data_IF_101275112636
#
_entry.id   IF_101275112636
#
_cell.length_a   1.000
_cell.length_b   1.000
_cell.length_c   1.000
_cell.angle_alpha   90.00
_cell.angle_beta   90.00
_cell.angle_gamma   90.00
#
_symmetry.space_group_name_H-M   'P 1'
#
loop_
_entity.id
_entity.type
_entity.pdbx_description
1 polymer ?
#
# COMPACT_ATOMS: atom_id res chain seq x y z
N UNK A 1 -55.99 -4.21 -22.94
CA UNK A 1 -54.67 -3.54 -22.44
C UNK A 1 -54.47 -3.41 -20.92
N UNK A 2 -55.32 -3.10 -20.37
CA UNK A 2 -55.14 -3.32 -18.84
C UNK A 2 -54.63 -4.81 -18.61
N UNK A 3 -55.07 -5.60 -19.15
CA UNK A 3 -54.88 -7.18 -18.48
C UNK A 3 -52.78 -7.64 -18.68
N UNK A 4 -52.59 -7.01 -20.13
CA UNK A 4 -51.51 -7.13 -20.52
C UNK A 4 -50.27 -6.67 -19.88
N UNK A 5 -50.66 -5.41 -18.98
CA UNK A 5 -50.10 -4.11 -18.24
C UNK A 5 -49.60 -5.45 -16.90
N UNK A 6 -50.83 -5.74 -16.28
CA UNK A 6 -51.00 -6.50 -14.82
C UNK A 6 -49.69 -7.65 -14.98
N UNK A 7 -49.89 -8.27 -16.08
CA UNK A 7 -48.84 -9.68 -16.53
C UNK A 7 -47.64 -9.24 -16.55
N UNK A 8 -47.30 -8.10 -17.39
CA UNK A 8 -46.35 -7.60 -17.44
C UNK A 8 -45.65 -7.46 -16.37
N UNK A 9 -46.08 -6.27 -15.13
CA UNK A 9 -46.10 -6.08 -14.25
C UNK A 9 -45.50 -7.08 -13.00
N UNK A 10 -46.23 -8.48 -13.32
CA UNK A 10 -46.24 -9.57 -11.92
C UNK A 10 -44.90 -10.49 -12.87
N UNK A 11 -44.50 -10.48 -14.23
CA UNK A 11 -43.27 -10.99 -14.72
C UNK A 11 -42.45 -10.43 -14.21
N UNK A 12 -41.97 -8.97 -14.27
CA UNK A 12 -40.94 -8.14 -13.90
C UNK A 12 -40.78 -7.98 -12.07
N UNK A 13 -41.93 -8.36 -11.26
CA UNK A 13 -41.56 -8.21 -9.86
C UNK A 13 -41.04 -9.42 -9.63
N UNK A 14 -41.63 -10.65 -10.40
CA UNK A 14 -40.96 -12.32 -10.14
C UNK A 14 -39.76 -12.36 -10.26
N UNK A 15 -39.12 -11.60 -11.63
CA UNK A 15 -37.60 -11.80 -11.51
C UNK A 15 -37.08 -10.65 -11.15
N UNK A 16 -37.57 -9.56 -10.86
CA UNK A 16 -37.01 -8.73 -9.58
C UNK A 16 -36.36 -9.14 -8.24
N UNK A 17 -37.71 -10.33 -7.72
CA UNK A 17 -37.35 -11.04 -6.80
C UNK A 17 -36.82 -12.31 -6.91
N UNK A 18 -36.29 -12.91 -7.68
CA UNK A 18 -35.64 -13.63 -7.98
C UNK A 18 -34.08 -12.94 -8.00
N UNK A 19 -33.64 -11.57 -8.84
CA UNK A 19 -32.40 -11.10 -8.44
C UNK A 19 -31.87 -10.48 -7.25
N UNK A 20 -33.09 -10.59 -6.66
CA UNK A 20 -32.51 -9.97 -5.57
C UNK A 20 -32.52 -11.37 -4.32
N UNK A 21 -33.12 -12.19 -4.19
CA UNK A 21 -32.79 -13.90 -3.82
C UNK A 21 -31.74 -14.13 -4.39
N UNK A 22 -31.22 -14.09 -5.83
CA UNK A 22 -29.95 -14.52 -6.15
C UNK A 22 -28.34 -13.77 -5.46
N UNK A 23 -28.86 -12.31 -5.66
CA UNK A 23 -28.15 -11.65 -5.01
C UNK A 23 -27.51 -11.82 -3.32
N UNK A 24 -29.23 -12.40 -2.58
CA UNK A 24 -28.90 -12.68 -1.07
C UNK A 24 -28.06 -14.12 -1.39
N UNK A 25 -28.27 -15.01 -1.46
CA UNK A 25 -27.26 -16.26 -1.91
C UNK A 25 -25.81 -16.00 -1.87
N UNK A 26 -25.81 -15.07 -2.83
CA UNK A 26 -23.84 -14.46 -3.00
C UNK A 26 -23.30 -14.02 -2.13
N UNK A 27 -24.51 -13.10 -1.17
CA UNK A 27 -24.34 -12.51 0.29
C UNK A 27 -23.90 -13.25 1.34
N UNK A 28 -24.54 -14.71 1.43
CA UNK A 28 -24.77 -15.76 2.35
C UNK A 28 -23.25 -16.22 3.21
N UNK A 29 -22.77 -15.56 4.23
CA UNK A 29 -21.16 -16.21 4.63
C UNK A 29 -21.41 -17.49 5.17
N UNK A 30 -21.96 -18.30 5.20
CA UNK A 30 -22.63 -19.28 5.95
C UNK A 30 -22.28 -20.72 4.85
N UNK A 31 -22.37 -20.59 3.38
CA UNK A 31 -22.48 -21.02 2.33
C UNK A 31 -20.89 -21.73 2.35
N UNK A 32 -20.64 -22.91 2.77
CA UNK A 32 -19.25 -23.28 2.19
C UNK A 32 -18.48 -22.78 0.85
N UNK A 33 -17.38 -22.43 0.68
CA UNK A 33 -16.69 -22.41 -0.51
C UNK A 33 -15.71 -23.34 -0.52
N UNK A 34 -15.89 -23.90 -1.86
CA UNK A 34 -14.59 -24.70 -2.42
C UNK A 34 -13.25 -23.69 -2.61
N UNK A 35 -12.37 -23.76 -1.52
CA UNK A 35 -11.07 -23.80 -1.34
C UNK A 35 -10.24 -23.00 -2.50
N UNK A 36 -10.65 -22.08 -3.18
CA UNK A 36 -9.97 -21.92 -4.36
C UNK A 36 -9.89 -20.25 -4.65
N UNK A 37 -10.62 -19.37 -3.81
CA UNK A 37 -10.74 -17.92 -4.03
C UNK A 37 -10.91 -17.16 -3.15
N UNK A 38 -10.24 -17.37 -1.96
CA UNK A 38 -10.46 -16.34 -0.98
C UNK A 38 -10.20 -14.90 -1.52
N UNK A 39 -10.84 -13.81 -1.31
CA UNK A 39 -10.22 -12.49 -1.17
C UNK A 39 -10.05 -11.77 -0.09
N UNK A 40 -9.16 -10.93 0.28
CA UNK A 40 -8.34 -10.74 1.49
C UNK A 40 -9.25 -10.24 2.83
N UNK A 41 -10.37 -9.81 2.14
CA UNK A 41 -11.71 -9.52 3.06
C UNK A 41 -12.94 -10.64 3.36
N UNK A 42 -12.45 -12.01 2.82
CA UNK A 42 -14.28 -12.52 2.43
C UNK A 42 -13.97 -13.82 4.28
N UNK A 43 -14.31 -13.30 5.01
CA UNK A 43 -14.72 -13.80 6.29
C UNK A 43 -14.57 -15.10 6.64
N UNK A 44 -15.14 -15.95 5.72
CA UNK A 44 -15.53 -17.67 5.47
C UNK A 44 -13.99 -17.85 5.61
N UNK A 45 -12.64 -17.56 5.53
CA UNK A 45 -11.82 -17.86 5.34
C UNK A 45 -11.40 -18.65 6.51
N UNK A 46 -11.95 -18.42 8.02
CA UNK A 46 -12.20 -18.73 9.37
C UNK A 46 -13.06 -20.12 9.25
N UNK A 47 -14.06 -20.27 8.37
CA UNK A 47 -15.25 -21.11 8.63
C UNK A 47 -14.80 -22.58 9.44
N UNK A 48 -13.65 -23.14 8.81
CA UNK A 48 -12.99 -24.20 9.57
C UNK A 48 -12.45 -24.05 10.92
N UNK A 49 -12.22 -23.02 11.56
CA UNK A 49 -11.54 -22.44 12.68
C UNK A 49 -12.09 -22.06 13.58
N UNK A 50 -11.52 -22.24 14.90
CA UNK A 50 -12.30 -22.06 16.27
C UNK A 50 -12.59 -20.70 16.36
N UNK A 51 -12.18 -19.97 15.50
CA UNK A 51 -12.53 -18.14 15.21
C UNK A 51 -13.70 -18.13 14.44
N UNK A 52 -14.56 -19.02 13.94
CA UNK A 52 -15.17 -18.07 12.70
C UNK A 52 -16.48 -18.11 13.47
N UNK A 53 -16.94 -17.90 14.67
CA UNK A 53 -18.03 -16.95 15.22
C UNK A 53 -17.22 -15.61 15.78
N UNK A 54 -16.12 -15.36 15.84
CA UNK A 54 -15.53 -14.14 16.10
C UNK A 54 -15.27 -13.36 14.91
N UNK A 55 -14.72 -14.24 13.81
CA UNK A 55 -14.42 -13.63 12.50
C UNK A 55 -15.99 -12.80 11.98
N UNK A 56 -16.90 -13.39 12.41
CA UNK A 56 -18.45 -13.42 11.61
C UNK A 56 -18.96 -12.20 12.55
N UNK A 57 -18.63 -11.85 13.89
CA UNK A 57 -18.63 -10.87 14.63
C UNK A 57 -18.03 -9.55 14.41
N UNK A 58 -16.23 -9.77 13.80
CA UNK A 58 -15.31 -8.78 13.39
C UNK A 58 -16.01 -8.27 12.12
N UNK A 59 -16.67 -8.76 11.60
CA UNK A 59 -16.99 -8.31 9.68
C UNK A 59 -18.13 -7.47 10.57
N UNK A 60 -19.17 -7.86 11.10
CA UNK A 60 -20.23 -6.87 12.03
C UNK A 60 -20.08 -6.00 12.80
N UNK A 61 -18.28 -6.06 13.32
CA UNK A 61 -17.76 -4.59 14.03
C UNK A 61 -18.64 -4.83 15.39
N UNK A 62 -19.46 -6.01 15.85
CA UNK A 62 -20.03 -6.40 17.15
C UNK A 62 -19.27 -6.37 17.98
N UNK A 63 -18.57 -5.35 18.90
CA UNK A 63 -17.77 -5.64 19.69
C UNK A 63 -17.89 -6.79 20.96
N UNK A 64 -19.39 -6.49 21.74
CA UNK A 64 -19.71 -7.64 22.43
C UNK A 64 -19.48 -8.95 22.20
N UNK A 65 -19.93 -9.40 21.25
CA UNK A 65 -19.67 -11.01 20.69
C UNK A 65 -18.41 -10.79 20.37
N UNK A 66 -17.25 -10.07 19.76
CA UNK A 66 -15.78 -10.45 20.07
C UNK A 66 -15.41 -10.68 21.36
N UNK A 67 -16.31 -9.51 22.50
CA UNK A 67 -15.16 -9.98 23.36
C UNK A 67 -15.74 -11.10 24.43
N UNK A 68 -17.56 -11.66 24.08
CA UNK A 68 -17.46 -12.88 24.61
C UNK A 68 -16.52 -13.94 24.08
N UNK A 69 -16.85 -14.24 22.78
CA UNK A 69 -15.81 -14.72 21.84
C UNK A 69 -14.35 -15.45 22.86
N UNK A 70 -13.76 -14.12 22.73
CA UNK A 70 -12.63 -14.17 23.33
C UNK A 70 -12.04 -14.62 25.29
N UNK A 71 -13.14 -13.76 25.84
CA UNK A 71 -13.03 -13.77 27.29
C UNK A 71 -14.10 -14.86 27.43
N UNK A 72 -14.64 -15.24 27.23
CA UNK A 72 -15.83 -16.22 28.30
C UNK A 72 -15.60 -17.48 27.46
N UNK A 73 -15.69 -17.96 25.88
CA UNK A 73 -15.39 -18.65 25.27
C UNK A 73 -14.00 -19.41 25.08
N UNK A 74 -13.06 -18.44 25.54
CA UNK A 74 -11.52 -18.71 25.24
C UNK A 74 -11.33 -18.93 24.09
N UNK A 75 -11.82 -18.23 23.03
CA UNK A 75 -11.45 -18.70 21.80
C UNK A 75 -10.26 -17.90 21.47
N UNK A 76 -8.43 -18.44 20.82
CA UNK A 76 -7.51 -17.59 20.69
C UNK A 76 -8.13 -15.89 20.13
N UNK A 77 -7.69 -15.35 20.31
CA UNK A 77 -7.71 -13.99 19.62
C UNK A 77 -6.82 -13.34 18.40
N UNK A 78 -5.89 -14.30 18.51
CA UNK A 78 -4.89 -14.37 17.19
C UNK A 78 -4.81 -15.84 16.54
N UNK A 79 -6.42 -16.16 16.41
CA UNK A 79 -6.28 -17.80 15.66
C UNK A 79 -6.11 -17.40 14.38
N UNK A 80 -5.01 -18.34 13.51
CA UNK A 80 -4.67 -18.32 12.33
C UNK A 80 -5.60 -19.48 11.21
N UNK A 81 -6.36 -18.33 9.99
CA UNK A 81 -6.74 -19.25 8.92
C UNK A 81 -6.07 -20.45 8.38
N UNK A 82 -6.13 -21.31 7.99
CA UNK A 82 -5.80 -22.59 7.36
C UNK A 82 -5.07 -22.08 5.84
N UNK A 83 -5.37 -20.95 5.11
CA UNK A 83 -5.07 -20.82 4.20
C UNK A 83 -3.71 -20.12 3.81
N UNK A 84 -3.70 -19.07 4.47
CA UNK A 84 -2.35 -17.97 4.22
C UNK A 84 -1.65 -17.74 5.97
N UNK A 85 -2.58 -18.43 7.17
CA UNK A 85 -2.30 -17.62 8.30
C UNK A 85 -2.83 -16.32 8.87
N UNK A 86 -3.62 -16.16 8.34
CA UNK A 86 -4.65 -14.94 8.34
C UNK A 86 -4.96 -14.71 9.98
N UNK A 87 -4.93 -13.65 10.92
CA UNK A 87 -5.58 -13.42 11.96
C UNK A 87 -6.78 -12.77 11.69
N UNK A 88 -7.64 -12.67 12.72
CA UNK A 88 -8.79 -11.79 13.11
C UNK A 88 -8.36 -10.30 12.93
N UNK A 89 -7.13 -10.24 13.59
CA UNK A 89 -7.04 -8.36 13.30
C UNK A 89 -6.38 -8.46 12.04
N UNK A 90 -6.09 -8.69 11.53
CA UNK A 90 -5.69 -8.61 9.73
C UNK A 90 -6.41 -8.50 8.95
N UNK A 91 -7.74 -9.11 9.47
CA UNK A 91 -8.91 -9.26 8.72
C UNK A 91 -9.59 -8.18 9.10
N UNK A 92 -9.80 -7.51 10.22
CA UNK A 92 -10.52 -6.16 10.78
C UNK A 92 -9.35 -5.09 10.02
N UNK A 93 -8.58 -5.57 9.77
CA UNK A 93 -7.69 -4.13 9.48
C UNK A 93 -7.74 -4.02 7.60
N UNK A 94 -8.04 -5.22 6.78
CA UNK A 94 -8.06 -4.93 5.02
C UNK A 94 -9.13 -4.95 5.33
N UNK A 95 -10.08 -5.25 6.00
CA UNK A 95 -12.01 -4.76 5.69
C UNK A 95 -12.18 -3.30 6.47
N UNK A 96 -11.32 -2.58 7.24
CA UNK A 96 -11.16 -1.22 7.32
C UNK A 96 -12.21 -1.07 8.87
N UNK A 97 -12.50 -2.47 10.14
CA UNK A 97 -13.61 -2.67 10.67
C UNK A 97 -12.70 -1.67 12.40
N UNK A 98 -12.72 -0.54 11.54
CA UNK A 98 -11.91 0.62 13.26
C UNK A 98 -12.69 -0.52 14.52
N UNK A 99 -13.82 -0.13 14.78
CA UNK A 99 -14.29 -1.00 16.18
C UNK A 99 -13.52 -2.51 16.56
N UNK A 100 -13.50 -3.20 15.19
CA UNK A 100 -12.75 -4.41 15.71
C UNK A 100 -11.56 -4.55 16.06
N UNK A 101 -11.35 -3.79 15.61
CA UNK A 101 -9.46 -3.52 15.14
C UNK A 101 -9.10 -3.06 16.93
N UNK A 102 -9.72 -2.07 17.32
CA UNK A 102 -9.82 -1.33 18.33
C UNK A 102 -10.14 -2.97 19.77
N UNK A 103 -11.23 -3.80 19.57
CA UNK A 103 -11.51 -4.11 20.31
C UNK A 103 -10.45 -5.35 20.02
N UNK A 104 -9.70 -5.94 19.50
CA UNK A 104 -9.26 -7.03 19.05
C UNK A 104 -7.76 -6.89 19.98
N UNK A 105 -7.58 -5.74 19.45
CA UNK A 105 -6.18 -5.33 20.37
C UNK A 105 -6.36 -4.72 21.55
N UNK A 106 -7.39 -4.47 22.53
CA UNK A 106 -8.22 -4.62 23.76
C UNK A 106 -7.82 -5.79 24.12
N UNK A 107 -8.16 -6.44 23.45
CA UNK A 107 -8.26 -8.32 23.61
C UNK A 107 -6.71 -9.00 24.09
N UNK A 108 -5.70 -8.26 23.30
CA UNK A 108 -4.52 -8.82 23.29
C UNK A 108 -3.64 -9.02 21.91
N UNK A 109 -5.14 -9.47 21.18
CA UNK A 109 -4.27 -9.48 19.54
C UNK A 109 -2.95 -9.23 19.99
N UNK A 110 -2.00 -9.56 18.86
CA UNK A 110 -0.74 -9.11 18.46
C UNK A 110 -0.63 -8.43 17.06
N UNK A 111 -0.56 -7.30 17.22
CA UNK A 111 -0.45 -6.57 15.64
C UNK A 111 1.17 -6.98 14.89
N UNK A 112 2.05 -7.74 15.44
CA UNK A 112 2.99 -7.88 14.61
C UNK A 112 2.98 -9.29 13.78
N UNK A 113 2.30 -9.76 14.02
CA UNK A 113 2.36 -11.57 14.04
C UNK A 113 2.08 -11.37 12.54
N UNK A 114 3.14 -11.98 11.88
CA UNK A 114 3.15 -12.68 10.20
C UNK A 114 2.05 -13.28 9.40
N UNK A 115 1.56 -13.09 8.66
CA UNK A 115 0.64 -14.13 7.79
C UNK A 115 1.55 -15.19 7.53
N UNK A 116 1.17 -16.35 6.11
CA UNK A 116 2.18 -17.19 6.03
C UNK A 116 3.57 -16.57 5.39
N UNK A 117 5.02 -16.70 5.69
CA UNK A 117 6.00 -16.71 5.09
C UNK A 117 6.67 -17.50 3.84
N UNK A 118 5.89 -18.79 3.79
CA UNK A 118 6.46 -19.82 3.06
C UNK A 118 5.44 -19.55 1.22
N UNK A 119 4.36 -19.27 1.57
CA UNK A 119 3.67 -19.38 0.12
C UNK A 119 3.00 -17.83 -0.13
N UNK A 120 3.25 -16.81 1.03
CA UNK A 120 3.08 -15.60 1.11
C UNK A 120 4.26 -14.28 1.19
N UNK A 121 3.51 -12.67 1.35
CA UNK A 121 4.85 -12.18 1.90
C UNK A 121 5.12 -12.13 2.85
N UNK A 122 4.71 -12.80 3.59
CA UNK A 122 4.48 -12.91 5.14
C UNK A 122 4.58 -11.16 6.45
N UNK A 123 3.41 -10.69 5.72
CA UNK A 123 2.45 -9.06 6.46
C UNK A 123 2.06 -9.33 7.08
N UNK A 124 2.27 -8.46 8.27
CA UNK A 124 1.39 -8.15 9.62
C UNK A 124 0.49 -7.41 9.30
N UNK A 125 -0.57 -7.00 10.32
CA UNK A 125 -1.03 -6.11 10.79
C UNK A 125 -1.00 -4.65 10.32
N UNK A 126 0.18 -4.01 10.51
CA UNK A 126 1.02 -2.66 10.61
C UNK A 126 1.42 -2.63 9.05
N UNK A 127 2.27 -3.63 8.04
CA UNK A 127 2.19 -3.70 6.82
C UNK A 127 1.24 -3.66 6.19
N UNK A 128 0.05 -4.40 6.28
CA UNK A 128 -1.03 -4.19 5.96
C UNK A 128 -2.20 -3.05 5.34
N UNK A 129 -1.99 -2.09 7.01
CA UNK A 129 -2.48 -1.23 7.47
C UNK A 129 -1.70 0.15 5.84
N UNK A 130 -0.18 0.16 6.52
CA UNK A 130 0.20 0.53 5.29
C UNK A 130 0.78 0.76 3.98
N UNK A 131 0.20 -0.67 3.66
CA UNK A 131 0.10 -0.81 2.16
C UNK A 131 -1.20 -0.13 1.54
N UNK A 132 -0.18 0.74 0.33
CA UNK A 132 -1.28 1.61 -0.52
C UNK A 132 -2.30 0.86 -1.54
N UNK A 133 -2.30 -0.65 -1.65
CA UNK A 133 -3.34 -1.21 -2.50
C UNK A 133 -4.18 -1.85 -1.19
N UNK A 134 -4.27 -1.52 -0.41
CA UNK A 134 -5.52 -1.06 0.36
C UNK A 134 -6.40 -0.13 0.97
N UNK A 135 -8.22 -0.86 1.08
CA UNK A 135 -8.80 -0.04 1.90
C UNK A 135 -8.64 0.75 3.09
N UNK A 136 -7.53 0.30 3.98
CA UNK A 136 -7.12 0.90 5.52
C UNK A 136 -7.02 2.15 5.65
N UNK A 137 -7.28 2.45 6.42
CA UNK A 137 -7.32 4.28 6.80
C UNK A 137 -5.94 4.35 7.95
N UNK A 138 -5.88 5.50 7.93
CA UNK A 138 -4.18 5.93 8.72
C UNK A 138 -4.82 5.88 9.73
N UNK A 139 -6.03 6.22 10.82
CA UNK A 139 -6.60 5.84 11.97
C UNK A 139 -6.19 4.37 12.34
N UNK A 140 -6.65 3.16 11.43
CA UNK A 140 -5.82 1.78 12.07
C UNK A 140 -4.90 1.94 12.00
N UNK A 141 -3.76 2.68 11.15
CA UNK A 141 -2.10 2.31 11.02
C UNK A 141 -2.15 3.08 12.68
N UNK A 142 -2.18 4.27 12.78
CA UNK A 142 -2.04 4.62 14.11
C UNK A 142 -2.80 3.87 15.19
N UNK A 143 -3.89 3.11 15.29
CA UNK A 143 -4.25 2.23 16.13
C UNK A 143 -3.54 1.33 16.38
N UNK A 144 -2.84 0.62 15.62
CA UNK A 144 -1.78 -0.61 15.89
C UNK A 144 -0.80 -0.14 16.34
N UNK A 145 -0.13 0.95 16.05
CA UNK A 145 0.94 1.18 16.26
C UNK A 145 0.50 1.55 17.97
N UNK A 146 0.03 2.31 18.15
CA UNK A 146 -0.90 2.86 19.68
C UNK A 146 -0.35 1.68 20.28
N UNK A 147 -0.95 0.31 20.11
CA UNK A 147 -1.13 -1.11 20.47
C UNK A 147 0.34 -1.37 20.48
N UNK A 148 1.12 -0.86 20.10
CA UNK A 148 2.87 -1.80 20.07
C UNK A 148 3.34 -2.47 18.93
N UNK A 149 2.22 -2.11 17.91
CA UNK A 149 2.56 -2.17 16.45
C UNK A 149 3.98 -1.44 16.15
N UNK A 150 4.67 -2.47 15.31
CA UNK A 150 6.08 -2.02 14.68
C UNK A 150 6.22 -1.11 13.47
N UNK A 151 6.55 -0.07 13.46
CA UNK A 151 6.86 0.67 12.28
C UNK A 151 7.93 0.41 11.36
N UNK A 152 8.86 -0.27 11.71
CA UNK A 152 10.03 -1.00 11.12
C UNK A 152 9.53 -2.02 11.15
N UNK A 153 7.89 -2.19 10.62
CA UNK A 153 7.97 -4.07 10.12
C UNK A 153 7.84 -4.34 8.81
N UNK A 154 8.69 -5.47 8.57
CA UNK A 154 9.59 -6.19 7.19
C UNK A 154 8.48 -7.15 6.50
N UNK A 155 8.18 -7.26 5.04
CA UNK A 155 7.92 -8.23 4.81
C UNK A 155 8.92 -9.37 5.07
N UNK A 156 8.25 -11.00 5.77
CA UNK A 156 9.52 -12.03 5.78
C UNK A 156 8.98 -13.33 4.66
N UNK A 157 8.52 -13.68 4.23
CA UNK A 157 7.76 -13.89 2.97
C UNK A 157 8.36 -14.34 1.97
N UNK A 158 7.88 -14.64 0.78
CA UNK A 158 8.16 -14.33 -1.10
C UNK A 158 6.77 -13.80 -1.87
N UNK A 159 7.07 -13.47 -2.94
CA UNK A 159 6.44 -12.92 -3.62
C UNK A 159 6.98 -13.41 -5.01
N UNK A 160 6.11 -12.96 -5.68
CA UNK A 160 6.86 -13.11 -7.41
C UNK A 160 6.59 -12.24 -8.01
N UNK A 161 8.09 -12.08 -8.95
CA UNK A 161 8.72 -11.39 -9.19
C UNK A 161 7.81 -11.20 -11.20
N UNK A 162 8.11 -10.09 -11.84
CA UNK A 162 7.18 -9.99 -13.36
C UNK A 162 7.44 -11.34 -13.90
N UNK A 163 8.61 -11.91 -13.48
CA UNK A 163 8.93 -12.91 -14.45
C UNK A 163 7.98 -14.33 -14.00
N UNK A 164 7.61 -14.12 -12.86
CA UNK A 164 7.18 -15.34 -12.51
C UNK A 164 8.16 -16.48 -11.30
N UNK A 165 9.30 -15.76 -11.40
CA UNK A 165 10.22 -16.30 -10.20
C UNK A 165 9.57 -15.88 -8.75
N UNK A 166 10.15 -16.94 -7.79
CA UNK A 166 10.27 -16.22 -6.40
C UNK A 166 11.11 -15.87 -5.95
N UNK A 167 10.73 -14.75 -5.45
CA UNK A 167 11.95 -13.72 -4.64
C UNK A 167 11.24 -13.90 -3.12
N UNK A 168 12.47 -13.27 -2.44
CA UNK A 168 12.19 -12.24 -1.27
C UNK A 168 11.11 -11.02 -0.94
N UNK A 169 9.85 -11.09 -0.05
CA UNK A 169 9.60 -10.12 0.02
C UNK A 169 9.75 -9.54 1.03
N UNK A 170 10.15 -8.06 1.15
CA UNK A 170 11.03 -7.56 2.09
C UNK A 170 10.89 -6.03 2.00
N UNK A 171 9.38 -5.43 1.96
CA UNK A 171 8.96 -4.03 1.62
C UNK A 171 9.04 -3.95 3.31
N UNK A 172 9.17 -2.49 3.12
CA UNK A 172 9.00 -2.15 4.72
C UNK A 172 7.74 -1.67 4.93
N UNK A 173 7.20 -1.46 6.12
CA UNK A 173 5.72 -0.85 5.89
C UNK A 173 6.06 0.48 5.89
N UNK A 174 6.93 1.33 5.83
CA UNK A 174 7.14 2.85 5.17
C UNK A 174 7.23 2.87 3.52
N UNK A 175 8.05 1.79 3.00
CA UNK A 175 8.01 1.56 2.00
C UNK A 175 7.08 1.31 0.73
N UNK A 176 6.06 0.47 1.89
CA UNK A 176 4.70 0.24 1.50
C UNK A 176 3.71 1.54 1.24
N UNK A 177 3.85 2.17 2.05
CA UNK A 177 3.10 3.59 2.02
C UNK A 177 3.07 4.49 1.14
N UNK A 178 4.55 4.80 0.52
CA UNK A 178 5.01 5.43 -0.30
C UNK A 178 4.21 5.77 -1.18
N UNK A 179 3.94 5.00 -2.38
CA UNK A 179 2.55 4.38 -3.29
C UNK A 179 1.28 5.35 -3.12
N UNK A 180 1.24 5.85 -1.88
CA UNK A 180 -0.33 5.99 -1.55
C UNK A 180 -0.88 7.34 -2.56
N UNK A 181 -1.68 7.15 -3.09
CA UNK A 181 -2.26 8.57 -4.40
C UNK A 181 -2.97 9.67 -3.07
N UNK A 182 -2.32 10.73 -3.15
CA UNK A 182 -3.17 11.94 -2.29
C UNK A 182 -1.82 12.33 -1.03
N UNK A 183 -2.65 12.72 -0.06
CA UNK A 183 -1.95 12.88 1.04
C UNK A 183 -1.26 11.83 1.63
N UNK A 184 0.07 12.03 1.83
CA UNK A 184 1.06 11.00 2.35
C UNK A 184 0.96 10.54 3.94
N UNK A 185 -0.04 10.80 4.83
CA UNK A 185 -0.51 10.84 5.89
C UNK A 185 0.25 9.36 6.77
N UNK A 186 0.26 8.66 5.96
CA UNK A 186 0.50 6.72 6.26
C UNK A 186 2.06 7.20 6.51
N UNK A 187 2.73 7.28 5.63
CA UNK A 187 3.97 7.97 5.70
C UNK A 187 4.78 9.18 7.23
N UNK A 188 3.89 10.12 7.28
CA UNK A 188 3.86 10.86 8.82
C UNK A 188 3.58 10.19 9.73
N UNK A 189 3.10 9.71 10.10
CA UNK A 189 2.77 8.51 11.25
C UNK A 189 3.29 7.23 11.16
N UNK A 190 3.79 6.90 10.18
CA UNK A 190 5.38 5.61 10.17
C UNK A 190 6.73 6.16 11.23
N UNK A 191 6.80 7.97 10.11
CA UNK A 191 8.23 8.14 10.50
C UNK A 191 8.21 8.64 12.09
N UNK A 192 6.99 9.36 12.18
CA UNK A 192 6.65 9.94 13.69
C UNK A 192 6.52 8.68 14.73
N UNK A 193 6.07 7.67 14.46
CA UNK A 193 6.10 6.81 15.00
C UNK A 193 7.72 5.81 15.37
N UNK A 194 9.33 6.06 14.54
CA UNK A 194 10.34 5.89 14.32
C UNK A 194 10.58 4.66 13.55
N UNK A 195 9.90 4.63 12.44
CA UNK A 195 10.36 3.49 11.07
C UNK A 195 11.40 4.96 10.79
N UNK A 196 12.85 3.68 10.32
CA UNK A 196 13.93 3.82 9.47
C UNK A 196 13.83 4.03 8.22
N UNK A 197 13.66 5.57 7.85
CA UNK A 197 14.02 6.22 7.04
C UNK A 197 14.83 5.52 5.85
N UNK A 198 15.61 5.11 6.33
CA UNK A 198 16.96 4.60 5.99
C UNK A 198 17.32 3.17 5.92
N UNK A 199 16.12 2.26 6.29
CA UNK A 199 16.22 0.82 6.32
C UNK A 199 16.42 0.32 4.66
N UNK A 200 17.41 -0.80 4.39
CA UNK A 200 17.82 -1.39 3.42
C UNK A 200 18.11 -2.66 3.22
N UNK A 201 17.59 -3.42 2.33
CA UNK A 201 17.95 -4.90 1.88
C UNK A 201 18.24 -5.16 1.01
N UNK A 202 19.58 -4.18 0.81
CA UNK A 202 19.81 -4.95 -0.93
C UNK A 202 19.19 -4.71 -1.97
N UNK A 203 18.14 -4.38 -2.21
CA UNK A 203 16.87 -5.14 -2.85
C UNK A 203 16.05 -4.13 -3.86
N UNK A 204 16.21 -3.35 -4.93
CA UNK A 204 15.61 -2.30 -5.79
C UNK A 204 14.21 -1.90 -4.99
N UNK A 205 13.26 -2.40 -4.75
CA UNK A 205 12.13 -2.25 -4.48
C UNK A 205 11.34 -1.24 -2.79
N UNK A 206 12.59 -1.57 -1.85
CA UNK A 206 12.15 -1.51 -0.83
C UNK A 206 12.23 -0.11 -0.12
N UNK A 207 13.30 0.68 -0.58
CA UNK A 207 13.78 1.94 -0.11
C UNK A 207 12.99 2.88 -0.21
N UNK A 208 12.70 3.73 1.18
CA UNK A 208 11.35 5.00 0.81
C UNK A 208 11.66 6.01 -0.23
N UNK A 209 13.27 6.59 0.14
CA UNK A 209 13.54 7.40 -0.69
C UNK A 209 12.88 7.18 -2.32
N UNK A 210 13.87 6.22 -2.81
CA UNK A 210 14.17 5.52 -3.84
C UNK A 210 12.93 5.68 -4.36
N UNK A 211 11.84 4.77 -3.67
CA UNK A 211 10.48 4.75 -4.09
C UNK A 211 9.98 5.98 -4.28
N UNK A 212 9.84 7.16 -3.49
CA UNK A 212 9.48 8.30 -3.71
C UNK A 212 10.10 8.69 -5.30
N UNK A 213 11.35 8.56 -5.33
CA UNK A 213 11.95 9.24 -6.53
C UNK A 213 11.33 8.65 -7.87
N UNK A 214 11.14 7.22 -7.85
CA UNK A 214 10.81 6.72 -9.16
C UNK A 214 9.36 6.84 -9.03
N UNK A 215 8.34 7.26 -8.38
CA UNK A 215 7.02 7.26 -8.76
C UNK A 215 6.77 8.57 -8.40
N UNK A 216 8.18 9.87 -8.76
CA UNK A 216 7.55 10.90 -8.79
C UNK A 216 6.58 11.84 -7.97
N UNK A 217 6.97 11.31 -6.93
CA UNK A 217 6.87 11.42 -5.69
C UNK A 217 7.46 12.58 -4.78
N UNK A 218 7.97 13.65 -5.41
CA UNK A 218 8.54 15.31 -4.86
C UNK A 218 8.00 15.20 -3.50
N UNK A 219 6.87 15.48 -3.06
CA UNK A 219 6.47 15.71 -1.86
C UNK A 219 6.76 14.66 -1.00
N UNK A 220 6.80 14.02 -0.99
CA UNK A 220 7.35 12.68 -0.18
C UNK A 220 8.82 12.77 0.19
N UNK A 221 9.59 12.51 -1.00
CA UNK A 221 11.14 12.77 -1.29
C UNK A 221 11.40 13.90 -0.24
N UNK A 222 10.59 15.10 -0.50
CA UNK A 222 11.03 16.35 0.44
C UNK A 222 10.95 15.70 1.88
N UNK A 223 9.92 15.10 2.16
CA UNK A 223 9.49 14.62 3.07
C UNK A 223 10.74 13.90 4.28
N UNK A 224 10.88 13.32 3.35
CA UNK A 224 11.95 11.92 4.01
C UNK A 224 12.87 12.32 3.85
N UNK A 225 13.78 13.36 3.17
CA UNK A 225 14.74 14.12 3.34
C UNK A 225 15.00 15.19 4.17
N UNK A 226 14.11 15.63 4.55
CA UNK A 226 13.79 16.18 6.12
C UNK A 226 14.30 15.77 7.37
N UNK A 227 13.55 14.26 7.20
CA UNK A 227 13.51 13.57 8.22
C UNK A 227 14.69 12.54 7.87
N UNK A 228 15.80 12.82 7.52
CA UNK A 228 17.19 12.25 7.28
C UNK A 228 17.67 11.30 6.55
N UNK A 229 16.57 11.49 5.41
CA UNK A 229 17.21 10.35 4.60
C UNK A 229 18.26 10.43 3.49
N UNK A 230 18.67 9.41 3.56
CA UNK A 230 20.40 9.80 3.40
C UNK A 230 20.66 10.07 1.74
N UNK A 231 20.84 11.08 1.35
CA UNK A 231 20.84 12.05 -0.14
C UNK A 231 22.18 11.50 -0.77
N UNK A 232 23.50 11.06 0.05
CA UNK A 232 24.58 10.94 -0.42
C UNK A 232 24.73 9.50 -0.60
N UNK A 233 23.58 8.43 -1.12
CA UNK A 233 23.93 6.80 -1.29
C UNK A 233 23.81 6.83 -2.83
N UNK A 234 23.88 5.90 -3.75
CA UNK A 234 24.01 5.50 -4.90
C UNK A 234 22.43 4.82 -5.27
N UNK A 235 21.69 5.35 -6.06
CA UNK A 235 20.41 4.99 -7.32
C UNK A 235 20.94 3.72 -7.90
N UNK A 236 20.35 2.63 -7.89
CA UNK A 236 19.93 1.70 -8.88
C UNK A 236 19.20 2.17 -10.13
N UNK A 237 19.44 2.53 -11.54
CA UNK A 237 18.96 2.65 -12.71
C UNK A 237 19.55 1.77 -13.74
N UNK A 238 18.68 1.61 -14.29
CA UNK A 238 18.43 0.66 -15.70
C UNK A 238 19.01 1.97 -17.08
N UNK A 239 20.43 1.78 -17.63
CA UNK A 239 20.77 3.11 -18.62
C UNK A 239 19.64 2.50 -20.15
N UNK A 240 19.42 2.88 -21.44
CA UNK A 240 19.33 2.41 -22.35
C UNK A 240 19.52 1.68 -22.95
N UNK A 241 20.94 0.82 -22.68
CA UNK A 241 21.31 -0.58 -23.22
C UNK A 241 21.01 -1.66 -22.54
N UNK A 242 20.21 -1.36 -21.33
CA UNK A 242 19.83 -2.76 -19.89
C UNK A 242 20.87 -2.69 -19.36
N UNK A 243 22.09 -2.13 -18.99
CA UNK A 243 22.80 -2.10 -18.33
C UNK A 243 22.65 -1.41 -17.00
N UNK A 244 22.65 -1.86 -15.72
CA UNK A 244 22.27 -1.45 -14.35
C UNK A 244 23.66 -0.24 -14.54
N UNK A 245 23.15 1.11 -13.39
CA UNK A 245 24.42 1.62 -13.26
C UNK A 245 23.85 2.32 -12.22
N UNK A 246 24.87 3.10 -11.29
CA UNK A 246 25.05 3.72 -9.68
C UNK A 246 24.80 5.25 -10.40
N UNK A 247 23.93 6.21 -9.76
CA UNK A 247 23.43 7.80 -9.65
C UNK A 247 23.53 7.91 -8.54
N UNK A 248 24.10 9.32 -8.88
CA UNK A 248 23.60 10.38 -7.13
C UNK A 248 22.12 10.97 -7.28
N UNK A 249 21.48 11.32 -6.43
CA UNK A 249 19.59 12.07 -5.78
C UNK A 249 20.12 13.23 -7.29
N UNK A 250 20.98 13.81 -7.66
CA UNK A 250 21.09 14.67 -8.69
C UNK A 250 20.59 14.22 -10.01
N UNK A 251 21.09 13.16 -10.45
CA UNK A 251 20.89 12.72 -11.15
C UNK A 251 19.62 12.27 -11.35
N UNK A 252 18.97 11.68 -10.14
CA UNK A 252 17.62 10.67 -10.21
C UNK A 252 16.53 12.07 -10.62
N UNK A 253 16.39 12.96 -9.47
CA UNK A 253 15.70 13.95 -9.97
C UNK A 253 15.71 15.12 -11.46
N UNK A 254 16.83 14.50 -12.43
CA UNK A 254 16.99 14.57 -14.01
C UNK A 254 16.10 13.48 -14.71
N UNK A 255 15.79 12.64 -13.84
CA UNK A 255 14.95 11.77 -14.56
C UNK A 255 13.34 11.98 -14.01
N UNK A 256 13.17 12.48 -12.91
CA UNK A 256 11.80 13.44 -12.89
C UNK A 256 11.01 14.61 -13.91
N UNK A 257 10.25 14.81 -14.70
CA UNK A 257 10.18 15.37 -16.01
C UNK A 257 9.05 16.00 -15.86
N UNK A 258 8.40 17.30 -14.83
CA UNK A 258 7.32 17.81 -15.28
C UNK A 258 7.37 18.79 -15.85
N UNK A 259 5.91 19.36 -16.01
CA UNK A 259 5.58 20.80 -16.80
C UNK A 259 6.07 21.73 -15.80
N UNK A 260 7.01 22.84 -16.52
CA UNK A 260 7.68 23.73 -16.05
C UNK A 260 6.12 24.51 -15.11
N UNK A 261 6.56 25.33 -13.87
CA UNK A 261 6.09 25.70 -12.93
C UNK A 261 4.44 25.03 -12.59
N UNK A 262 4.37 23.50 -12.58
CA UNK A 262 3.82 22.94 -11.88
C UNK A 262 3.43 22.41 -10.71
N UNK A 263 2.85 21.91 -9.78
CA UNK A 263 2.87 21.92 -8.68
C UNK A 263 4.34 20.50 -8.35
N UNK A 264 4.36 19.90 -9.01
CA UNK A 264 5.44 18.58 -8.61
C UNK A 264 7.16 19.73 -9.19
N UNK A 265 7.00 19.90 -10.27
CA UNK A 265 8.03 20.98 -10.25
C UNK A 265 8.20 21.95 -8.91
N UNK A 266 7.50 22.34 -8.71
CA UNK A 266 7.93 23.11 -7.67
C UNK A 266 8.46 22.76 -6.17
N UNK A 267 7.78 21.51 -5.98
CA UNK A 267 7.98 20.74 -4.98
C UNK A 267 9.48 19.72 -5.17
N UNK A 268 10.01 19.21 -6.74
CA UNK A 268 11.44 19.12 -6.99
C UNK A 268 12.29 20.26 -6.78
N UNK A 269 11.80 21.64 -6.97
CA UNK A 269 12.62 22.52 -6.40
C UNK A 269 13.26 22.84 -5.63
N UNK A 270 11.83 22.65 -4.75
CA UNK A 270 12.35 22.53 -3.15
C UNK A 270 13.38 21.78 -2.04
N UNK A 271 13.49 20.22 -3.04
CA UNK A 271 14.33 18.88 -2.72
C UNK A 271 15.54 20.05 -3.56
N UNK A 272 15.72 20.75 -5.02
CA UNK A 272 17.41 21.00 -5.53
C UNK A 272 17.71 21.84 -4.26
N UNK A 273 16.30 22.75 -3.69
CA UNK A 273 16.95 23.89 -2.39
C UNK A 273 17.84 23.08 -1.34
N UNK A 274 16.88 22.21 -0.67
CA UNK A 274 17.50 21.44 0.22
C UNK A 274 18.57 20.52 0.02
N UNK A 275 19.15 19.96 -1.77
CA UNK A 275 20.30 19.52 -1.47
C UNK A 275 21.42 20.71 -1.89
N UNK A 276 20.86 22.02 -2.36
CA UNK A 276 21.95 22.91 -2.71
C UNK A 276 22.55 23.55 -1.38
N UNK A 277 21.91 23.33 0.06
CA UNK A 277 21.90 24.15 0.91
C UNK A 277 22.81 22.82 1.95
N UNK A 278 22.99 21.72 1.30
CA UNK A 278 23.85 20.29 1.86
C UNK A 278 25.16 20.78 0.69
N UNK A 279 25.58 21.29 -0.21
CA UNK A 279 26.39 21.38 -0.65
C UNK A 279 26.30 20.51 -2.20
N UNK A 280 24.88 20.00 -2.86
CA UNK A 280 25.02 19.61 -3.59
C UNK A 280 24.28 20.43 -4.85
N UNK A 281 24.70 20.83 -6.21
CA UNK A 281 24.14 21.78 -6.74
C UNK A 281 24.25 21.42 -8.55
N UNK A 282 22.26 21.03 -8.12
CA UNK A 282 21.36 20.46 -9.66
C UNK A 282 21.85 20.97 -10.59
N UNK A 283 22.10 22.42 -10.97
CA UNK A 283 22.18 22.60 -11.94
C UNK A 283 23.83 22.79 -12.58
N UNK A 284 24.24 22.03 -11.87
CA UNK A 284 25.73 21.87 -12.61
C UNK A 284 25.76 19.85 -12.59
N UNK A 285 24.88 19.90 -12.39
CA UNK A 285 24.44 18.33 -12.72
C UNK A 285 24.22 18.32 -14.16
N UNK A 286 25.17 17.25 -15.17
CA UNK A 286 24.19 16.87 -16.15
C UNK A 286 22.89 16.66 -16.50
N UNK A 287 22.24 17.18 -17.71
CA UNK A 287 21.66 16.58 -18.28
C UNK A 287 21.18 15.51 -18.96
N UNK A 288 20.94 14.34 -19.00
CA UNK A 288 20.82 13.08 -19.36
C UNK A 288 20.44 12.85 -20.64
N UNK A 289 21.05 12.52 -21.69
CA UNK A 289 20.73 12.29 -23.33
C UNK A 289 19.58 12.14 -23.79
N UNK A 290 18.70 10.97 -22.89
CA UNK A 290 17.45 10.72 -22.99
C UNK A 290 16.61 11.65 -22.46
N UNK A 291 16.81 12.33 -21.81
CA UNK A 291 16.04 13.69 -21.21
C UNK A 291 15.35 14.86 -22.50
N UNK A 292 16.16 14.96 -23.42
CA UNK A 292 15.41 16.08 -24.55
C UNK A 292 14.01 15.09 -25.49
N UNK A 293 14.32 13.81 -25.00
CA UNK A 293 13.33 13.01 -26.17
C UNK A 293 12.28 12.60 -25.44
N UNK A 294 12.44 12.27 -23.64
CA UNK A 294 11.49 12.35 -22.82
C UNK A 294 10.86 13.22 -22.93
N UNK A 295 11.08 15.05 -22.66
CA UNK A 295 10.51 16.25 -22.58
C UNK A 295 9.20 16.36 -23.94
N UNK A 296 10.00 16.09 -25.02
CA UNK A 296 9.27 16.07 -26.47
C UNK A 296 7.98 15.06 -26.63
N UNK A 297 8.34 13.96 -26.14
CA UNK A 297 7.47 12.70 -25.46
C UNK A 297 5.92 13.42 -24.94
N UNK A 298 6.63 13.72 -24.11
CA UNK A 298 5.61 14.08 -22.20
C UNK A 298 4.47 15.25 -22.72
N UNK A 299 5.38 16.44 -24.00
CA UNK A 299 4.42 17.97 -23.81
C UNK A 299 4.57 17.59 -25.19
N UNK A 300 4.55 16.98 -26.18
CA UNK A 300 4.87 17.55 -27.48
C UNK A 300 5.98 17.82 -28.51
N UNK A 301 6.22 17.67 -29.40
CA UNK A 301 7.09 18.13 -30.93
C UNK A 301 7.48 19.47 -30.26
N UNK A 302 8.69 20.11 -29.60
CA UNK A 302 9.30 21.35 -29.30
C UNK A 302 10.30 21.74 -30.63
N UNK A 303 10.58 22.94 -31.12
CA UNK A 303 11.67 23.51 -32.12
C UNK A 303 12.61 23.49 -30.69
N UNK A 304 13.84 23.24 -31.39
CA UNK A 304 15.33 23.33 -31.01
C UNK A 304 15.31 24.56 -29.92
N UNK A 305 15.16 25.52 -30.53
CA UNK A 305 14.59 26.52 -29.39
C UNK A 305 13.98 26.79 -27.92
N UNK A 306 12.39 25.88 -28.25
CA UNK A 306 11.76 25.93 -27.36
C UNK A 306 12.62 24.88 -26.40
N UNK A 307 13.13 23.49 -26.92
CA UNK A 307 13.95 22.95 -25.97
C UNK A 307 14.77 23.78 -25.17
N UNK A 308 15.32 23.83 -25.88
CA UNK A 308 16.53 24.80 -24.88
C UNK A 308 16.42 25.26 -23.62
N UNK A 309 15.01 26.13 -24.25
CA UNK A 309 14.78 27.15 -23.52
C UNK A 309 13.90 26.02 -21.81
N UNK A 310 13.32 25.04 -22.19
CA UNK A 310 13.10 24.45 -21.46
C UNK A 310 14.13 23.67 -20.57
N UNK A 311 14.93 23.56 -21.22
CA UNK A 311 16.41 22.67 -20.57
C UNK A 311 17.13 23.57 -19.66
N UNK A 312 16.93 24.73 -19.69
CA UNK A 312 17.83 25.79 -18.84
C UNK A 312 16.82 25.86 -17.46
N UNK A 313 15.88 25.56 -17.49
CA UNK A 313 14.84 26.09 -16.26
C UNK A 313 15.03 24.30 -15.36
N UNK A 314 14.77 23.24 -16.48
CA UNK A 314 14.43 21.88 -16.19
C UNK A 314 15.71 21.47 -15.14
#
# INVERSE_FOLDING_TARGET
>A
MKKVIIHMLKKYAILFSLLIALLLLFENRNIPINKKSYFGNDVRRFQCTKAWNLAKAVEDQNVWEIERQVRLLKVPVDCRDRINKFTPLMYAVYANKIRSVKTLLDLGANPNLPNDTICSSGENAVIISSCSFYTSSADVLRLLLKYGGNPNSIEHGKKLDNSGNWELARCTALGLAVPSTGDYEKVRILVDAGADVNYRDGGVSCEALENALLLDRMDVALYLLEHGADYTRKFCVIDESNTTCYVDILYMLRLNVFPLDSPEYRDKLKIVTFLKNKGMDYWKSPIPDRIPKVVQRIFGPMTDVELQEFLKRY
#
